data_IF_991347076353
#
_entry.id   IF_991347076353
#
_cell.length_a   1.000
_cell.length_b   1.000
_cell.length_c   1.000
_cell.angle_alpha   90.00
_cell.angle_beta   90.00
_cell.angle_gamma   90.00
#
_symmetry.space_group_name_H-M   'P 1'
#
loop_
_entity.id
_entity.type
_entity.pdbx_description
1 polymer ?
#
# COMPACT_ATOMS: atom_id res chain seq x y z
N UNK A 1 -48.15 -18.02 38.95
CA UNK A 1 -47.67 -16.71 38.46
C UNK A 1 -46.76 -16.90 37.20
N UNK A 2 -47.62 -17.51 35.71
CA UNK A 2 -46.49 -17.65 35.02
C UNK A 2 -46.09 -16.59 34.22
N UNK A 3 -44.32 -16.98 33.50
CA UNK A 3 -43.99 -16.46 32.64
C UNK A 3 -42.44 -16.88 32.35
N UNK A 4 -42.96 -18.34 31.78
CA UNK A 4 -42.14 -19.21 31.05
C UNK A 4 -42.36 -18.55 29.67
N UNK A 5 -41.08 -18.17 28.95
CA UNK A 5 -41.35 -17.76 27.57
C UNK A 5 -39.73 -17.62 27.25
N UNK A 6 -38.54 -18.91 26.99
CA UNK A 6 -38.67 -19.62 25.68
C UNK A 6 -37.36 -19.28 25.14
N UNK A 7 -36.30 -19.97 25.14
CA UNK A 7 -35.58 -20.25 23.86
C UNK A 7 -36.51 -20.07 22.66
N UNK A 8 -35.43 -19.96 21.61
CA UNK A 8 -36.31 -20.45 20.04
C UNK A 8 -37.54 -19.88 19.56
N UNK A 9 -37.54 -18.47 18.71
CA UNK A 9 -38.65 -18.41 17.71
C UNK A 9 -37.08 -17.95 16.14
N UNK A 10 -37.48 -19.30 15.95
CA UNK A 10 -36.71 -19.18 13.97
C UNK A 10 -37.81 -18.35 13.77
N UNK A 11 -37.48 -17.18 13.22
CA UNK A 11 -38.25 -16.75 11.94
C UNK A 11 -38.00 -17.34 10.59
N UNK A 12 -38.60 -18.19 10.37
CA UNK A 12 -38.42 -18.82 9.29
C UNK A 12 -39.82 -18.14 7.96
N UNK A 13 -39.05 -17.17 7.51
CA UNK A 13 -39.92 -16.81 6.01
C UNK A 13 -39.12 -18.24 5.31
N UNK A 14 -40.33 -18.61 4.91
CA UNK A 14 -39.80 -19.62 3.94
C UNK A 14 -41.15 -19.15 2.88
N UNK A 15 -40.98 -18.52 1.63
CA UNK A 15 -41.37 -18.51 0.54
C UNK A 15 -40.45 -18.24 -0.48
N UNK A 16 -39.94 -19.55 -1.44
CA UNK A 16 -40.24 -20.92 -1.69
C UNK A 16 -40.03 -21.13 -3.32
N UNK A 17 -39.26 -21.95 -3.20
CA UNK A 17 -38.95 -22.82 -4.82
C UNK A 17 -38.01 -22.29 -5.70
N UNK A 18 -37.07 -22.88 -5.64
CA UNK A 18 -36.54 -23.40 -7.62
C UNK A 18 -35.53 -24.23 -6.61
N UNK A 19 -36.26 -25.58 -6.47
CA UNK A 19 -35.65 -26.89 -6.73
C UNK A 19 -34.92 -27.24 -8.33
N UNK A 20 -34.14 -26.99 -8.67
CA UNK A 20 -33.75 -27.55 -9.48
C UNK A 20 -31.68 -27.68 -9.64
N UNK A 21 -30.84 -29.07 -10.27
CA UNK A 21 -29.78 -29.27 -10.65
C UNK A 21 -29.19 -28.88 -9.21
N UNK A 22 -28.30 -30.00 -8.55
CA UNK A 22 -27.38 -29.45 -7.35
C UNK A 22 -26.40 -28.90 -8.42
N UNK A 23 -26.12 -27.81 -7.67
CA UNK A 23 -24.77 -27.07 -7.49
C UNK A 23 -24.75 -26.35 -6.24
N UNK A 24 -23.52 -25.94 -5.37
CA UNK A 24 -23.91 -26.10 -3.85
C UNK A 24 -23.84 -24.22 -3.89
N UNK A 25 -25.20 -24.05 -3.01
CA UNK A 25 -25.39 -22.89 -2.10
C UNK A 25 -24.50 -22.54 -1.31
N UNK A 26 -23.48 -23.36 -1.09
CA UNK A 26 -21.81 -22.61 -0.19
C UNK A 26 -21.39 -21.59 -0.53
N UNK A 27 -21.28 -21.20 -2.39
CA UNK A 27 -20.16 -20.61 -3.14
C UNK A 27 -20.85 -19.10 -3.25
N UNK A 28 -21.96 -19.20 -2.13
CA UNK A 28 -22.37 -17.60 -1.95
C UNK A 28 -22.02 -17.27 -0.40
N UNK A 29 -21.32 -17.50 0.33
CA UNK A 29 -21.24 -17.97 1.60
C UNK A 29 -19.25 -17.74 1.67
N UNK A 30 -18.60 -18.27 0.57
CA UNK A 30 -17.03 -18.10 0.45
C UNK A 30 -16.56 -17.12 -0.65
N UNK A 31 -17.40 -15.94 -0.62
CA UNK A 31 -15.98 -14.93 -1.02
C UNK A 31 -15.69 -14.45 0.02
N UNK A 32 -13.99 -14.49 0.65
CA UNK A 32 -13.76 -13.88 1.31
C UNK A 32 -13.18 -12.44 0.15
N UNK A 33 -13.99 -11.87 0.76
CA UNK A 33 -13.74 -10.23 -0.04
C UNK A 33 -11.64 -9.83 0.67
N UNK A 34 -10.68 -11.32 -0.01
CA UNK A 34 -9.48 -10.51 0.09
C UNK A 34 -9.19 -9.99 -1.29
N UNK A 35 -8.71 -8.34 -0.62
CA UNK A 35 -8.44 -7.14 -1.08
C UNK A 35 -6.89 -8.56 -1.54
N UNK A 36 -6.56 -9.31 -2.21
CA UNK A 36 -5.41 -9.35 -2.84
C UNK A 36 -5.17 -8.10 -3.51
N UNK A 37 -4.05 -7.45 -3.56
CA UNK A 37 -4.18 -6.38 -4.70
C UNK A 37 -3.13 -7.36 -6.11
N UNK A 38 -3.72 -7.34 -6.60
CA UNK A 38 -3.04 -8.25 -7.93
C UNK A 38 -1.98 -7.36 -8.47
N UNK A 39 -1.07 -8.01 -7.79
CA UNK A 39 0.23 -7.65 -7.91
C UNK A 39 1.06 -8.03 -9.22
N UNK A 40 -0.05 -8.93 -10.42
CA UNK A 40 0.32 -9.28 -11.48
C UNK A 40 0.08 -8.00 -12.91
N UNK A 41 -0.62 -7.15 -12.18
CA UNK A 41 -0.74 -5.78 -13.11
C UNK A 41 0.46 -4.50 -12.97
N UNK A 42 1.34 -4.81 -12.33
CA UNK A 42 2.38 -3.01 -12.66
C UNK A 42 2.70 -3.49 -14.14
N UNK A 43 2.52 -2.19 -14.52
CA UNK A 43 3.20 -1.99 -15.88
C UNK A 43 4.38 -0.77 -15.24
N UNK A 44 5.58 -1.39 -16.31
CA UNK A 44 6.77 -0.20 -15.92
C UNK A 44 6.52 1.10 -16.19
N UNK A 45 6.02 1.17 -17.31
CA UNK A 45 5.64 2.92 -17.46
C UNK A 45 4.53 3.44 -16.41
N UNK A 46 4.06 2.50 -15.40
CA UNK A 46 3.02 3.04 -15.06
C UNK A 46 2.97 3.96 -14.11
N UNK A 47 2.63 5.08 -13.43
CA UNK A 47 2.58 6.07 -12.27
C UNK A 47 1.88 5.60 -11.08
N UNK A 48 2.51 5.03 -10.14
CA UNK A 48 2.21 4.57 -8.64
C UNK A 48 2.81 5.97 -7.96
N UNK A 49 1.80 5.86 -7.19
CA UNK A 49 2.22 6.54 -5.26
C UNK A 49 1.77 5.91 -4.33
N UNK A 50 0.75 5.36 -4.55
CA UNK A 50 0.20 3.84 -3.31
C UNK A 50 1.06 2.88 -2.43
N UNK A 51 0.79 2.42 -1.08
CA UNK A 51 2.07 1.58 -0.63
C UNK A 51 1.80 0.51 -1.54
N UNK A 52 0.94 -0.23 -1.74
CA UNK A 52 0.87 -1.61 -2.35
C UNK A 52 1.27 -1.19 -3.80
N UNK A 53 1.21 -0.46 -4.49
CA UNK A 53 1.58 -0.55 -5.77
C UNK A 53 3.22 0.20 -5.93
N UNK A 54 3.68 0.77 -5.07
CA UNK A 54 5.28 1.58 -5.37
C UNK A 54 6.03 -0.04 -4.23
N UNK A 55 5.21 -1.03 -3.81
CA UNK A 55 6.15 -1.73 -3.17
C UNK A 55 6.08 -2.99 -4.35
N UNK A 56 5.12 -3.23 -4.72
CA UNK A 56 4.58 -4.28 -5.99
C UNK A 56 5.80 -3.87 -6.98
N UNK A 57 5.89 -2.70 -7.25
CA UNK A 57 6.66 -2.14 -8.20
C UNK A 57 8.33 -2.13 -7.38
N UNK A 58 8.94 -1.91 -6.35
CA UNK A 58 10.05 -1.91 -6.09
C UNK A 58 10.52 -3.45 -6.35
N UNK A 59 9.10 -4.59 -5.33
CA UNK A 59 9.55 -5.60 -5.66
C UNK A 59 9.62 -6.43 -7.04
N UNK A 60 9.40 -6.03 -8.23
CA UNK A 60 8.67 -6.54 -9.11
C UNK A 60 10.59 -5.63 -10.55
N UNK A 61 10.47 -4.62 -10.28
CA UNK A 61 11.50 -4.13 -10.97
C UNK A 61 12.66 -3.82 -10.34
N UNK A 62 12.99 -3.83 -9.01
CA UNK A 62 14.25 -3.45 -7.83
C UNK A 62 14.15 -1.91 -8.10
N UNK A 63 13.23 -1.01 -8.88
CA UNK A 63 13.56 0.27 -8.90
C UNK A 63 12.53 1.21 -8.46
N UNK A 64 12.36 2.35 -8.35
CA UNK A 64 10.77 3.31 -8.25
C UNK A 64 10.61 3.63 -9.66
N UNK A 65 8.98 3.76 -9.52
CA UNK A 65 8.10 3.66 -10.75
C UNK A 65 8.69 5.36 -10.95
N UNK A 66 9.05 5.57 -12.89
CA UNK A 66 9.24 6.76 -13.46
C UNK A 66 8.74 8.28 -12.70
N UNK A 67 7.75 8.36 -12.25
CA UNK A 67 7.13 9.19 -11.34
C UNK A 67 7.85 10.21 -10.01
N UNK A 68 9.46 9.53 -9.47
CA UNK A 68 10.07 9.89 -8.59
C UNK A 68 11.09 10.42 -9.06
N UNK A 69 11.97 11.00 -8.18
CA UNK A 69 12.91 12.10 -8.24
C UNK A 69 13.55 12.06 -6.60
N UNK A 70 14.76 11.79 -7.19
CA UNK A 70 15.71 12.20 -5.88
C UNK A 70 15.84 14.09 -5.50
N UNK A 71 15.83 13.72 -4.25
CA UNK A 71 15.73 15.78 -3.75
C UNK A 71 16.75 16.81 -4.42
N UNK A 72 17.84 15.78 -4.71
CA UNK A 72 18.63 16.68 -6.12
C UNK A 72 18.06 17.36 -7.25
N UNK A 73 17.66 15.96 -7.57
CA UNK A 73 17.37 16.23 -8.95
C UNK A 73 15.81 16.96 -8.90
N UNK A 74 14.85 16.99 -7.82
CA UNK A 74 14.22 17.77 -7.42
C UNK A 74 14.59 19.27 -7.07
N UNK A 75 15.85 19.62 -6.44
CA UNK A 75 16.45 20.99 -6.32
C UNK A 75 16.86 21.77 -7.44
N UNK A 76 17.53 21.09 -8.40
CA UNK A 76 17.70 21.13 -9.58
C UNK A 76 16.62 21.82 -10.75
N UNK A 77 15.67 21.40 -10.41
CA UNK A 77 14.25 21.77 -11.01
C UNK A 77 13.38 23.20 -10.36
N UNK A 78 14.12 23.48 -9.26
CA UNK A 78 13.52 24.75 -8.25
C UNK A 78 12.65 24.52 -7.37
N UNK A 79 12.68 22.74 -6.57
CA UNK A 79 11.99 22.41 -5.83
C UNK A 79 12.34 23.47 -4.48
N UNK A 80 11.72 24.01 -3.63
CA UNK A 80 11.75 24.77 -2.54
C UNK A 80 10.95 23.97 -1.47
N UNK A 81 11.52 23.22 -0.15
CA UNK A 81 10.76 22.15 0.36
C UNK A 81 9.80 23.19 1.40
N UNK A 82 9.88 24.14 2.09
CA UNK A 82 9.49 25.36 2.65
C UNK A 82 8.39 26.32 2.01
N UNK A 83 8.24 26.53 0.48
CA UNK A 83 7.19 26.84 0.02
C UNK A 83 6.15 25.45 -0.55
N UNK A 84 6.79 24.25 -0.67
CA UNK A 84 5.69 23.13 -0.99
C UNK A 84 5.50 23.13 -2.59
N UNK A 85 6.39 23.87 -3.37
CA UNK A 85 5.88 23.80 -4.46
C UNK A 85 6.89 22.71 -5.71
N UNK A 86 7.03 21.74 -5.08
CA UNK A 86 7.14 20.22 -5.77
C UNK A 86 6.36 20.58 -7.01
N UNK A 87 5.17 20.26 -7.14
CA UNK A 87 4.30 20.23 -7.63
C UNK A 87 3.96 21.30 -8.71
N UNK A 88 4.77 22.20 -8.57
CA UNK A 88 4.48 23.53 -9.66
C UNK A 88 5.99 23.19 -10.57
N UNK A 89 7.18 22.68 -9.89
CA UNK A 89 8.07 22.96 -10.96
C UNK A 89 8.28 21.03 -11.25
N UNK A 90 8.02 20.54 -11.04
CA UNK A 90 8.05 19.16 -11.29
C UNK A 90 6.55 18.01 -11.04
N UNK A 91 5.23 18.72 -12.24
CA UNK A 91 4.33 18.22 -12.05
C UNK A 91 3.62 16.55 -12.12
N UNK A 92 2.93 16.21 -10.82
CA UNK A 92 2.65 14.50 -11.08
C UNK A 92 4.10 13.95 -10.68
N UNK A 93 5.26 14.23 -10.12
CA UNK A 93 6.44 13.74 -9.39
C UNK A 93 6.49 13.86 -7.58
N UNK A 94 7.00 12.77 -7.46
CA UNK A 94 7.55 12.80 -6.02
C UNK A 94 8.16 12.26 -5.75
N UNK A 95 9.31 12.72 -4.28
CA UNK A 95 10.74 12.32 -4.15
C UNK A 95 10.61 11.32 -3.58
N UNK A 96 11.78 10.40 -3.96
CA UNK A 96 12.42 8.92 -3.83
C UNK A 96 13.76 8.97 -4.30
N UNK A 97 14.13 7.51 -4.00
CA UNK A 97 15.61 7.24 -3.95
C UNK A 97 16.78 7.67 -3.78
N UNK A 98 16.32 8.82 -2.44
CA UNK A 98 17.73 9.23 -1.27
C UNK A 98 18.00 7.69 -0.83
N UNK A 99 19.37 7.95 -0.01
CA UNK A 99 20.01 6.68 0.99
C UNK A 99 18.73 7.42 2.25
N UNK A 100 18.65 6.02 2.93
CA UNK A 100 17.76 6.15 4.45
C UNK A 100 18.69 5.37 5.19
N UNK A 101 19.65 6.63 6.17
CA UNK A 101 20.39 6.14 6.97
C UNK A 101 20.47 5.34 8.33
N UNK A 102 19.03 5.11 8.84
CA UNK A 102 18.61 4.03 9.55
C UNK A 102 19.40 4.97 10.97
N UNK A 103 19.32 6.06 11.02
CA UNK A 103 20.38 6.75 12.13
C UNK A 103 19.95 6.36 13.69
N UNK A 104 18.76 6.26 13.58
CA UNK A 104 17.93 5.82 15.16
C UNK A 104 17.80 3.99 15.43
N UNK A 105 18.50 3.20 14.49
CA UNK A 105 18.35 2.06 14.30
C UNK A 105 17.16 0.81 14.32
N UNK A 106 16.22 1.69 13.85
CA UNK A 106 14.36 1.37 14.19
C UNK A 106 14.34 0.07 13.46
N UNK A 107 15.47 0.16 12.27
CA UNK A 107 15.49 -1.06 11.08
C UNK A 107 16.71 -1.85 10.83
N UNK A 108 16.36 -3.31 10.44
CA UNK A 108 18.06 -4.24 11.01
C UNK A 108 19.08 -3.50 10.21
N UNK A 109 20.04 -4.16 10.24
CA UNK A 109 21.54 -3.39 9.82
C UNK A 109 21.25 -3.95 8.06
N UNK A 110 21.09 -2.70 7.10
CA UNK A 110 21.29 -3.36 5.70
C UNK A 110 21.45 -1.47 5.01
N UNK A 111 21.83 -1.46 3.80
CA UNK A 111 21.67 -0.40 2.75
C UNK A 111 20.11 -0.37 2.60
N UNK A 112 19.64 1.20 2.88
CA UNK A 112 18.27 1.65 2.60
C UNK A 112 18.12 3.04 1.67
N UNK A 113 17.13 2.55 1.01
CA UNK A 113 16.56 4.00 0.28
C UNK A 113 15.18 4.85 0.68
N UNK A 114 14.90 5.84 0.87
CA UNK A 114 13.51 6.36 0.77
C UNK A 114 12.45 6.84 -0.12
N UNK A 115 11.22 6.48 -0.28
CA UNK A 115 10.51 7.20 -1.03
C UNK A 115 9.06 7.87 -0.09
N UNK A 116 8.63 9.08 -0.92
CA UNK A 116 7.36 9.35 -0.30
C UNK A 116 6.32 8.14 -0.84
N UNK A 117 4.62 8.31 -0.39
CA UNK A 117 3.77 7.55 -0.58
C UNK A 117 2.59 8.64 -0.44
N UNK A 118 1.54 8.39 -0.98
CA UNK A 118 0.49 8.82 -1.31
C UNK A 118 0.69 10.56 -1.39
N UNK A 119 1.52 11.24 -2.26
CA UNK A 119 1.81 12.59 -2.29
C UNK A 119 0.86 13.76 -2.80
N UNK A 120 -0.01 14.39 -2.82
CA UNK A 120 -0.89 15.37 -3.64
C UNK A 120 -0.83 16.04 -3.90
N UNK A 121 0.80 16.73 -4.06
CA UNK A 121 1.04 17.83 -4.58
C UNK A 121 1.63 19.19 -3.74
N UNK A 122 1.23 19.32 -2.56
CA UNK A 122 1.46 20.26 -2.21
C UNK A 122 2.65 19.71 -0.95
N UNK A 123 2.68 20.33 0.62
CA UNK A 123 3.80 19.75 1.26
C UNK A 123 3.82 18.56 1.37
N UNK A 124 4.89 18.05 1.39
CA UNK A 124 5.43 16.42 1.91
C UNK A 124 4.74 16.14 3.32
N UNK A 125 4.03 14.85 2.78
CA UNK A 125 3.34 14.19 4.08
C UNK A 125 4.28 13.14 5.14
N UNK A 126 4.12 12.79 5.96
CA UNK A 126 4.73 11.60 6.71
C UNK A 126 4.63 10.71 6.25
N UNK A 127 4.18 10.24 5.40
CA UNK A 127 3.57 8.83 4.71
C UNK A 127 5.89 8.66 3.96
N UNK A 128 6.49 7.43 4.10
CA UNK A 128 7.15 6.88 3.54
C UNK A 128 7.43 5.10 3.49
N UNK A 129 7.62 4.92 1.95
CA UNK A 129 8.76 3.43 2.00
C UNK A 129 10.08 3.86 2.07
N UNK A 130 10.67 2.81 3.05
CA UNK A 130 12.22 2.50 3.80
C UNK A 130 12.81 1.27 2.42
N UNK A 131 13.28 0.93 1.31
CA UNK A 131 12.96 -0.49 0.92
C UNK A 131 14.90 -0.58 0.76
N UNK A 132 15.20 -1.77 1.00
CA UNK A 132 16.50 -1.74 1.23
C UNK A 132 17.03 -2.64 -0.29
N UNK A 133 18.34 -2.81 -0.73
CA UNK A 133 18.97 -3.27 -1.78
C UNK A 133 18.67 -4.94 -2.10
N UNK A 134 18.02 -5.24 -1.34
CA UNK A 134 17.71 -6.90 -0.96
C UNK A 134 16.10 -6.91 -0.99
N UNK A 135 15.30 -6.43 -0.96
CA UNK A 135 14.02 -5.75 -1.74
C UNK A 135 13.32 -5.99 -0.36
N UNK A 136 13.78 -6.31 0.99
CA UNK A 136 12.97 -5.82 1.83
C UNK A 136 12.41 -4.35 2.42
N UNK A 137 10.98 -4.39 2.22
CA UNK A 137 10.45 -3.12 2.28
C UNK A 137 9.60 -2.92 3.80
N UNK A 138 9.63 -1.39 4.34
CA UNK A 138 9.31 -1.00 5.49
C UNK A 138 8.45 0.26 5.06
N UNK A 139 7.29 0.25 5.35
CA UNK A 139 6.55 1.74 5.60
C UNK A 139 6.54 2.54 7.10
N UNK A 140 6.63 4.05 6.36
CA UNK A 140 5.89 4.32 8.07
C UNK A 140 4.86 5.39 7.37
N UNK A 141 3.70 5.86 8.65
CA UNK A 141 3.28 6.84 8.61
C UNK A 141 3.03 8.00 9.52
N UNK A 142 4.39 8.02 10.15
CA UNK A 142 4.52 8.91 11.57
C UNK A 142 5.92 9.30 11.07
N UNK A 143 6.82 9.88 10.07
CA UNK A 143 7.86 10.23 10.28
C UNK A 143 8.80 9.57 10.42
N UNK A 144 8.92 8.18 9.99
CA UNK A 144 9.94 7.42 10.54
C UNK A 144 10.03 7.02 11.88
N UNK A 145 9.21 7.57 12.94
CA UNK A 145 8.73 7.20 14.70
C UNK A 145 8.82 5.72 14.91
N UNK A 146 8.00 5.07 13.79
CA UNK A 146 7.59 3.38 13.44
C UNK A 146 7.84 2.67 12.13
N UNK A 147 7.94 2.07 12.17
CA UNK A 147 7.86 0.63 10.93
C UNK A 147 7.37 -0.56 10.96
N UNK A 148 6.22 -0.89 9.81
CA UNK A 148 5.69 -2.02 9.53
C UNK A 148 6.80 -2.89 8.76
N UNK A 149 6.32 -3.92 8.55
CA UNK A 149 7.59 -4.66 7.36
C UNK A 149 6.24 -5.02 5.97
N UNK A 150 6.56 -4.65 5.28
CA UNK A 150 5.35 -5.00 3.84
C UNK A 150 6.10 -6.94 3.36
N UNK A 151 5.10 -7.52 3.97
CA UNK A 151 5.31 -8.59 2.93
C UNK A 151 4.63 -8.37 1.89
N UNK A 152 5.10 -8.82 0.73
CA UNK A 152 4.99 -8.75 -0.84
C UNK A 152 4.54 -10.10 -1.08
N UNK A 153 5.03 -11.56 -0.66
CA UNK A 153 5.35 -12.72 -0.49
C UNK A 153 6.39 -13.25 -1.32
N UNK A 154 6.59 -14.22 -1.40
CA UNK A 154 7.48 -14.81 -2.81
C UNK A 154 7.30 -14.44 -4.15
N UNK A 155 7.85 -13.67 -4.91
CA UNK A 155 7.67 -13.73 -6.18
C UNK A 155 8.12 -15.39 -6.71
N UNK A 156 6.62 -15.97 -7.05
CA UNK A 156 6.66 -17.33 -7.68
C UNK A 156 7.19 -17.42 -9.32
#
# INVERSE_FOLDING_TARGET
>A
MNKLSRFILVLFVTLGVAIFSGEDILDLFLEPNDQTVDHSNIEETGHYTTVDEVSAYITHYQALPSNYLTKDEAYDLGWEPDEGNLHDVAPGMSIGGDPFYNREGRLPNATYYEADIDYTGDYRNEKRLVYSNEGTIYYTDNHYESFREIDMGEAK
#
